data_IF_487312538306
#
_entry.id   IF_487312538306
#
_cell.length_a   1.000
_cell.length_b   1.000
_cell.length_c   1.000
_cell.angle_alpha   90.00
_cell.angle_beta   90.00
_cell.angle_gamma   90.00
#
_symmetry.space_group_name_H-M   'P 1'
#
loop_
_entity.id
_entity.type
_entity.pdbx_description
1 polymer ?
#
# COMPACT_ATOMS: atom_id res chain seq x y z
N UNK A 1 -13.76 15.53 -5.38
CA UNK A 1 -14.54 14.23 -5.23
C UNK A 1 -13.20 13.20 -5.65
N UNK A 2 -12.75 12.46 -4.73
CA UNK A 2 -11.85 11.77 -4.75
C UNK A 2 -12.56 10.28 -5.55
N UNK A 3 -12.14 10.04 -6.71
CA UNK A 3 -12.91 8.81 -7.70
C UNK A 3 -12.86 7.25 -6.73
N UNK A 4 -12.19 7.55 -5.44
CA UNK A 4 -12.07 5.94 -4.42
C UNK A 4 -13.51 5.74 -3.64
N UNK A 5 -14.26 7.17 -3.42
CA UNK A 5 -15.11 7.41 -2.17
C UNK A 5 -16.02 6.54 -2.31
N UNK A 6 -16.78 6.06 -3.23
CA UNK A 6 -17.97 5.36 -3.48
C UNK A 6 -18.00 4.15 -3.90
N UNK A 7 -16.33 3.49 -4.11
CA UNK A 7 -15.70 2.24 -3.99
C UNK A 7 -15.74 1.31 -2.40
N UNK A 8 -16.89 0.35 -2.27
CA UNK A 8 -16.43 -0.90 -1.72
C UNK A 8 -15.00 -1.04 -1.16
N UNK A 9 -15.09 -1.19 0.40
CA UNK A 9 -13.74 -1.09 1.46
C UNK A 9 -12.70 -2.46 0.59
N UNK A 10 -13.28 -3.52 0.49
CA UNK A 10 -12.86 -4.49 -0.53
C UNK A 10 -11.70 -4.51 -1.81
N UNK A 11 -12.78 -3.47 -2.38
CA UNK A 11 -12.43 -2.73 -3.68
C UNK A 11 -10.96 -2.25 -3.41
N UNK A 12 -10.91 -0.70 -2.50
CA UNK A 12 -9.98 0.07 -2.11
C UNK A 12 -8.96 -0.63 -1.58
N UNK A 13 -8.65 -1.65 -1.24
CA UNK A 13 -7.90 -2.44 -0.61
C UNK A 13 -6.87 -3.00 -1.65
N UNK A 14 -7.62 -3.96 -2.54
CA UNK A 14 -7.46 -4.74 -3.52
C UNK A 14 -6.55 -3.73 -4.72
N UNK A 15 -7.36 -3.22 -4.59
CA UNK A 15 -7.14 -1.60 -5.83
C UNK A 15 -5.82 -0.79 -5.45
N UNK A 16 -5.19 -0.81 -4.17
CA UNK A 16 -3.94 -0.69 -3.54
C UNK A 16 -2.99 -2.06 -3.66
N UNK A 17 -3.05 -3.02 -3.10
CA UNK A 17 -2.60 -4.31 -2.48
C UNK A 17 -2.01 -4.93 -4.43
N UNK A 18 -2.92 -4.94 -5.26
CA UNK A 18 -2.33 -5.88 -6.22
C UNK A 18 -1.62 -4.87 -7.43
N UNK A 19 -1.80 -3.90 -7.27
CA UNK A 19 -0.46 -3.20 -8.62
C UNK A 19 0.84 -3.30 -7.71
N UNK A 20 0.79 -3.19 -5.91
CA UNK A 20 1.99 -2.95 -5.40
C UNK A 20 2.80 -4.89 -5.66
N UNK A 21 1.90 -5.30 -5.68
CA UNK A 21 2.33 -6.78 -5.80
C UNK A 21 2.72 -7.14 -6.84
N UNK A 22 2.08 -6.73 -8.34
CA UNK A 22 2.88 -6.66 -9.74
C UNK A 22 3.86 -6.31 -9.81
N UNK A 23 4.13 -5.11 -9.16
CA UNK A 23 5.87 -4.15 -9.20
C UNK A 23 6.52 -4.98 -8.96
N UNK A 24 6.01 -5.86 -7.11
CA UNK A 24 7.44 -7.06 -7.07
C UNK A 24 7.39 -7.91 -8.26
N UNK A 25 6.57 -8.27 -8.75
CA UNK A 25 6.97 -9.91 -9.41
C UNK A 25 7.24 -8.90 -10.75
N UNK A 26 7.20 -7.60 -11.33
CA UNK A 26 7.36 -7.18 -12.69
C UNK A 26 9.67 -6.92 -12.30
N UNK A 27 9.47 -6.55 -11.00
CA UNK A 27 10.99 -6.16 -10.73
C UNK A 27 11.93 -7.11 -10.44
N UNK A 28 10.96 -8.64 -10.12
CA UNK A 28 12.17 -9.97 -10.19
C UNK A 28 12.12 -10.55 -11.27
N UNK A 29 11.27 -10.37 -12.32
CA UNK A 29 11.10 -10.95 -13.55
C UNK A 29 12.69 -10.19 -14.25
N UNK A 30 12.19 -8.71 -14.15
CA UNK A 30 13.47 -7.91 -14.97
C UNK A 30 14.45 -8.11 -14.37
N UNK A 31 14.76 -8.53 -12.99
CA UNK A 31 16.00 -7.98 -12.70
C UNK A 31 16.86 -9.58 -12.72
N UNK A 32 15.57 -10.73 -13.04
CA UNK A 32 16.55 -12.16 -13.22
C UNK A 32 16.50 -12.49 -15.05
N UNK A 33 15.77 -11.23 -15.94
CA UNK A 33 16.27 -11.44 -17.28
C UNK A 33 17.53 -10.75 -17.35
N UNK A 34 17.98 -10.02 -16.88
CA UNK A 34 18.71 -8.92 -17.18
C UNK A 34 20.20 -9.92 -16.64
N UNK A 35 19.92 -10.76 -15.50
CA UNK A 35 20.84 -11.45 -14.65
C UNK A 35 21.27 -12.49 -15.62
N UNK A 36 20.34 -12.86 -16.46
CA UNK A 36 20.62 -14.11 -17.56
C UNK A 36 21.53 -13.56 -18.39
N UNK A 37 20.82 -12.42 -19.28
CA UNK A 37 21.93 -12.14 -20.37
C UNK A 37 23.23 -11.90 -19.89
N UNK A 38 23.47 -11.27 -18.77
CA UNK A 38 25.00 -10.93 -18.54
C UNK A 38 25.39 -12.53 -18.14
N UNK A 39 25.16 -13.39 -17.36
CA UNK A 39 25.42 -14.11 -17.02
C UNK A 39 25.90 -15.12 -18.56
N UNK A 40 24.99 -15.05 -19.42
CA UNK A 40 25.12 -15.81 -20.89
C UNK A 40 25.73 -15.35 -21.71
N UNK A 41 26.20 -13.81 -21.64
CA UNK A 41 27.34 -13.14 -22.68
C UNK A 41 28.68 -13.45 -22.10
N UNK A 42 28.64 -13.06 -20.38
CA UNK A 42 29.86 -13.23 -19.89
C UNK A 42 30.80 -14.84 -20.46
N UNK A 43 29.71 -16.13 -19.96
CA UNK A 43 30.31 -17.11 -20.13
C UNK A 43 30.78 -18.02 -21.35
N UNK A 44 29.66 -17.29 -22.49
CA UNK A 44 29.90 -17.48 -24.01
C UNK A 44 31.42 -17.10 -24.41
N UNK A 45 31.08 -15.44 -23.74
CA UNK A 45 32.82 -14.67 -23.69
C UNK A 45 33.83 -15.13 -23.51
N UNK A 46 34.20 -15.71 -22.47
CA UNK A 46 35.14 -16.50 -21.36
C UNK A 46 35.54 -17.70 -22.30
N UNK A 47 33.77 -18.18 -22.40
CA UNK A 47 34.79 -19.55 -23.12
C UNK A 47 35.42 -19.71 -24.37
N UNK A 48 34.45 -19.20 -25.26
CA UNK A 48 34.92 -19.03 -26.54
C UNK A 48 36.61 -17.89 -26.78
N UNK A 49 36.55 -16.90 -26.28
CA UNK A 49 37.62 -15.90 -26.38
C UNK A 49 39.06 -17.01 -25.44
N UNK A 50 38.57 -17.28 -24.77
CA UNK A 50 39.84 -18.66 -23.45
C UNK A 50 39.82 -20.02 -24.12
N UNK A 51 39.15 -20.42 -24.88
CA UNK A 51 39.63 -21.60 -25.38
C UNK A 51 39.96 -21.14 -26.14
N UNK A 52 39.95 -19.83 -27.44
CA UNK A 52 40.81 -19.69 -28.61
C UNK A 52 41.87 -19.11 -28.20
N UNK A 53 42.10 -18.13 -27.44
CA UNK A 53 43.48 -18.11 -26.16
C UNK A 53 44.15 -19.44 -25.92
N UNK A 54 43.92 -20.53 -25.17
CA UNK A 54 44.57 -21.48 -25.13
C UNK A 54 45.31 -22.16 -26.29
N UNK A 55 44.08 -22.23 -27.30
CA UNK A 55 44.73 -22.94 -28.55
C UNK A 55 45.79 -22.82 -29.40
N UNK A 56 45.59 -21.07 -29.60
CA UNK A 56 46.96 -20.15 -29.99
C UNK A 56 47.73 -20.37 -29.29
N UNK A 57 48.23 -20.32 -28.21
CA UNK A 57 49.08 -20.86 -26.99
C UNK A 57 49.94 -22.01 -27.38
N UNK A 58 48.75 -22.94 -27.40
CA UNK A 58 49.51 -24.53 -28.13
C UNK A 58 50.05 -24.49 -29.29
N UNK A 59 49.16 -23.24 -30.02
CA UNK A 59 49.49 -23.43 -31.60
C UNK A 59 51.25 -23.11 -31.28
N UNK A 60 51.31 -21.92 -30.65
CA UNK A 60 53.19 -21.43 -30.63
C UNK A 60 53.56 -22.48 -30.32
N UNK A 61 53.23 -23.46 -29.83
CA UNK A 61 54.21 -24.14 -29.33
C UNK A 61 54.36 -25.56 -29.69
N UNK A 62 53.46 -25.41 -30.96
CA UNK A 62 53.58 -26.54 -31.90
C UNK A 62 54.61 -26.26 -33.18
N UNK A 63 54.18 -24.64 -33.11
CA UNK A 63 55.18 -23.93 -34.57
C UNK A 63 56.91 -24.47 -33.50
N UNK A 64 57.03 -24.17 -32.51
CA UNK A 64 58.55 -24.51 -31.88
C UNK A 64 58.66 -26.38 -31.86
N UNK A 65 57.69 -26.72 -32.08
CA UNK A 65 58.19 -28.07 -32.09
C UNK A 65 58.23 -28.79 -33.52
N UNK A 66 57.73 -28.43 -34.67
CA UNK A 66 58.24 -28.11 -35.85
C UNK A 66 58.92 -27.77 -36.40
N UNK A 67 60.08 -26.49 -36.11
CA UNK A 67 60.96 -26.53 -35.85
C UNK A 67 62.48 -27.32 -35.45
N UNK A 68 61.88 -27.63 -34.66
CA UNK A 68 62.54 -28.75 -33.41
C UNK A 68 63.06 -29.33 -34.17
N UNK A 69 61.72 -30.46 -34.21
CA UNK A 69 61.62 -31.79 -35.09
C UNK A 69 62.70 -31.73 -36.31
N UNK A 70 62.02 -30.88 -37.35
CA UNK A 70 63.49 -30.58 -38.23
C UNK A 70 64.61 -30.66 -38.18
N UNK A 71 64.90 -29.33 -36.99
CA UNK A 71 66.50 -29.94 -36.80
C UNK A 71 66.81 -31.33 -36.05
N UNK A 72 65.59 -32.38 -35.65
CA UNK A 72 66.33 -33.36 -35.61
C UNK A 72 66.53 -34.73 -36.87
N UNK A 73 65.40 -34.09 -37.62
CA UNK A 73 65.29 -34.83 -38.72
C UNK A 73 66.97 -34.91 -39.85
N UNK A 74 67.11 -33.70 -39.22
CA UNK A 74 68.85 -33.06 -40.24
C UNK A 74 69.63 -33.54 -39.66
N UNK A 75 69.52 -33.77 -38.10
CA UNK A 75 71.06 -34.27 -37.18
C UNK A 75 70.75 -35.48 -37.09
N UNK A 76 69.92 -36.59 -37.07
CA UNK A 76 69.86 -37.33 -36.98
C UNK A 76 70.17 -38.66 -38.23
N UNK A 77 71.27 -39.87 -37.97
CA UNK A 77 71.64 -40.71 -38.74
C UNK A 77 70.53 -41.07 -39.52
N UNK A 78 70.26 -41.40 -40.90
CA UNK A 78 69.28 -41.61 -41.46
C UNK A 78 69.15 -43.09 -40.98
N UNK A 79 67.55 -43.61 -41.34
CA UNK A 79 67.20 -45.13 -40.83
C UNK A 79 67.15 -45.35 -39.33
N UNK A 80 68.10 -44.53 -38.56
CA UNK A 80 67.49 -44.47 -37.13
C UNK A 80 65.78 -44.37 -36.41
N UNK A 81 65.78 -45.09 -35.48
CA UNK A 81 64.46 -44.87 -34.80
C UNK A 81 64.16 -43.57 -34.20
N UNK A 82 65.18 -43.06 -34.05
CA UNK A 82 65.12 -41.58 -33.98
C UNK A 82 64.75 -40.91 -34.49
N UNK A 83 65.36 -40.83 -35.86
CA UNK A 83 64.83 -39.96 -37.16
C UNK A 83 63.26 -40.43 -37.68
N UNK A 84 62.90 -41.90 -37.42
CA UNK A 84 61.80 -42.16 -37.43
C UNK A 84 60.64 -41.48 -36.93
N UNK A 85 61.08 -41.31 -35.77
CA UNK A 85 60.20 -40.88 -34.47
C UNK A 85 59.72 -39.05 -34.65
N UNK A 86 61.28 -38.33 -34.95
CA UNK A 86 61.20 -37.22 -35.25
C UNK A 86 60.46 -36.59 -36.67
N UNK A 87 60.15 -37.65 -37.17
CA UNK A 87 59.74 -37.39 -38.89
C UNK A 87 57.84 -37.73 -38.71
N UNK A 88 57.98 -38.38 -37.84
CA UNK A 88 56.38 -38.52 -37.01
C UNK A 88 55.97 -37.51 -36.30
N UNK A 89 56.84 -37.06 -35.29
CA UNK A 89 56.18 -36.20 -34.60
C UNK A 89 55.81 -34.53 -35.28
N UNK A 90 56.95 -34.78 -36.26
CA UNK A 90 57.02 -33.56 -37.18
C UNK A 90 55.25 -33.19 -37.88
N UNK A 91 55.33 -34.50 -38.41
CA UNK A 91 54.08 -35.15 -39.39
C UNK A 91 52.51 -34.44 -38.30
N UNK A 92 52.52 -35.37 -36.54
CA UNK A 92 51.79 -34.63 -35.90
C UNK A 92 51.62 -33.39 -35.25
N UNK A 93 52.77 -32.92 -35.18
CA UNK A 93 52.70 -31.36 -34.96
C UNK A 93 51.76 -30.28 -35.93
N UNK A 94 52.54 -30.66 -37.00
CA UNK A 94 52.08 -29.91 -38.41
C UNK A 94 50.22 -30.24 -38.47
N UNK A 95 49.65 -31.42 -38.24
CA UNK A 95 48.12 -31.57 -38.36
C UNK A 95 47.44 -31.21 -36.95
N UNK A 96 48.27 -31.05 -35.80
CA UNK A 96 47.54 -30.08 -34.63
C UNK A 96 47.81 -28.58 -34.37
N UNK A 97 48.51 -28.23 -35.31
CA UNK A 97 48.66 -26.91 -35.48
C UNK A 97 47.93 -26.19 -36.56
N UNK A 98 47.74 -27.16 -37.41
CA UNK A 98 46.32 -26.51 -38.71
C UNK A 98 45.15 -27.06 -37.83
N UNK A 99 44.68 -28.11 -36.87
CA UNK A 99 43.65 -28.37 -36.28
C UNK A 99 43.05 -27.26 -35.07
N UNK A 100 44.10 -26.43 -34.65
CA UNK A 100 44.12 -25.26 -33.54
C UNK A 100 43.64 -24.44 -34.36
N UNK A 101 43.99 -23.98 -35.18
CA UNK A 101 44.05 -22.58 -35.82
C UNK A 101 42.33 -22.64 -36.48
N UNK A 102 42.08 -23.65 -36.77
CA UNK A 102 40.75 -24.37 -37.52
C UNK A 102 39.49 -24.10 -36.40
N UNK A 103 40.02 -24.33 -35.29
CA UNK A 103 39.32 -24.10 -33.74
C UNK A 103 39.14 -22.61 -33.46
N UNK A 104 40.44 -22.02 -33.36
CA UNK A 104 40.60 -20.35 -33.01
C UNK A 104 39.39 -19.84 -33.49
N UNK A 105 39.81 -20.10 -35.02
CA UNK A 105 38.89 -19.25 -36.19
C UNK A 105 37.58 -19.56 -36.12
N UNK A 106 37.33 -20.57 -35.32
CA UNK A 106 35.86 -20.85 -35.14
C UNK A 106 35.17 -20.09 -34.22
N UNK A 107 35.83 -20.16 -32.86
CA UNK A 107 35.47 -19.96 -31.41
C UNK A 107 35.78 -18.16 -31.47
N UNK A 108 36.49 -17.44 -32.29
CA UNK A 108 36.67 -15.95 -32.52
C UNK A 108 36.72 -15.11 -34.23
N UNK A 109 35.53 -15.47 -34.21
CA UNK A 109 35.27 -15.20 -35.85
C UNK A 109 35.39 -13.54 -36.28
N UNK A 110 35.53 -12.58 -35.36
CA UNK A 110 36.02 -11.41 -35.11
C UNK A 110 37.23 -11.20 -35.70
N UNK A 111 38.13 -12.11 -34.81
CA UNK A 111 39.40 -12.33 -35.25
C UNK A 111 40.03 -12.80 -36.37
N UNK A 112 39.26 -13.53 -37.13
CA UNK A 112 39.46 -14.67 -38.60
C UNK A 112 40.40 -13.59 -39.53
N UNK A 113 40.71 -12.50 -39.18
CA UNK A 113 41.34 -11.91 -40.55
C UNK A 113 42.61 -11.78 -40.15
N UNK A 114 42.93 -11.45 -38.57
CA UNK A 114 44.44 -11.62 -37.75
C UNK A 114 44.70 -13.04 -37.94
N UNK A 115 43.80 -14.02 -37.79
CA UNK A 115 44.25 -15.30 -37.66
C UNK A 115 44.36 -16.21 -39.05
N UNK A 116 43.84 -15.90 -39.87
CA UNK A 116 44.22 -16.02 -41.52
C UNK A 116 45.60 -15.27 -41.58
N UNK A 117 45.89 -14.12 -41.37
CA UNK A 117 47.07 -13.97 -41.34
C UNK A 117 48.34 -14.72 -40.60
N UNK A 118 48.60 -15.03 -39.75
CA UNK A 118 48.90 -15.70 -38.89
C UNK A 118 48.98 -17.04 -39.14
N UNK A 119 47.70 -17.65 -39.96
CA UNK A 119 47.82 -18.98 -40.49
C UNK A 119 48.86 -19.14 -41.81
N UNK A 120 48.92 -17.68 -42.50
CA UNK A 120 49.82 -17.56 -43.71
C UNK A 120 51.02 -17.76 -43.36
N UNK A 121 51.52 -17.35 -42.56
CA UNK A 121 53.13 -17.20 -42.16
C UNK A 121 53.47 -18.59 -41.52
N UNK A 122 52.54 -19.42 -40.83
CA UNK A 122 52.56 -20.73 -40.44
C UNK A 122 53.12 -21.38 -41.65
N UNK A 123 51.98 -21.40 -42.71
CA UNK A 123 52.61 -22.21 -43.76
C UNK A 123 53.64 -22.00 -44.47
N UNK A 124 54.36 -20.95 -44.60
CA UNK A 124 55.70 -20.15 -45.32
C UNK A 124 56.69 -21.18 -44.62
N UNK A 125 56.44 -21.10 -42.79
CA UNK A 125 57.12 -21.80 -42.07
C UNK A 125 56.99 -23.49 -42.54
N UNK A 126 56.34 -23.90 -42.50
CA UNK A 126 56.27 -24.67 -43.35
C UNK A 126 56.47 -25.78 -44.40
N UNK A 127 56.01 -24.94 -45.21
CA UNK A 127 57.07 -25.13 -46.86
C UNK A 127 58.36 -25.16 -46.72
N UNK A 128 59.17 -23.94 -45.68
CA UNK A 128 60.85 -23.67 -45.88
C UNK A 128 61.23 -25.51 -44.74
N UNK A 129 60.56 -25.91 -43.98
CA UNK A 129 60.73 -27.11 -43.38
C UNK A 129 60.56 -28.25 -43.88
N UNK A 130 59.24 -27.98 -44.40
CA UNK A 130 59.18 -29.39 -45.52
C UNK A 130 60.22 -29.62 -46.27
N UNK A 131 60.91 -28.40 -47.23
CA UNK A 131 62.08 -28.46 -48.21
C UNK A 131 63.21 -28.88 -47.09
N UNK A 132 63.29 -28.62 -45.63
CA UNK A 132 64.45 -29.70 -45.45
C UNK A 132 64.52 -30.16 -44.88
N UNK A 133 63.07 -30.75 -44.46
CA UNK A 133 62.70 -32.59 -43.58
C UNK A 133 63.27 -33.17 -45.19
N UNK A 134 62.77 -33.14 -46.27
CA UNK A 134 62.63 -33.37 -47.19
C UNK A 134 64.22 -34.22 -47.95
N UNK A 135 65.37 -33.19 -47.97
CA UNK A 135 66.46 -32.79 -48.07
C UNK A 135 67.25 -33.56 -46.95
N UNK A 136 67.22 -33.46 -45.52
CA UNK A 136 67.75 -34.30 -44.35
C UNK A 136 67.21 -35.50 -44.50
N UNK A 137 66.07 -36.36 -45.29
CA UNK A 137 66.14 -37.46 -45.46
C UNK A 137 67.39 -38.35 -47.01
N UNK A 138 67.58 -37.21 -47.33
CA UNK A 138 68.39 -37.79 -48.31
C UNK A 138 70.06 -37.76 -48.41
N UNK A 139 70.36 -37.28 -46.94
CA UNK A 139 71.94 -37.02 -46.70
C UNK A 139 72.79 -36.33 -47.71
N UNK A 140 71.62 -34.62 -47.56
CA UNK A 140 72.45 -33.64 -48.34
C UNK A 140 73.12 -32.68 -47.20
N UNK A 141 74.53 -32.59 -47.21
CA UNK A 141 74.77 -32.13 -45.88
C UNK A 141 75.19 -30.84 -45.88
N UNK A 142 74.30 -29.87 -46.81
CA UNK A 142 74.66 -28.52 -46.54
C UNK A 142 73.12 -27.80 -46.95
N UNK A 143 72.53 -28.08 -48.11
CA UNK A 143 70.91 -27.44 -48.85
C UNK A 143 69.92 -26.94 -46.81
N UNK A 144 69.82 -28.43 -46.42
CA UNK A 144 69.11 -28.50 -45.43
C UNK A 144 69.33 -27.80 -43.92
N UNK A 145 70.82 -27.33 -44.05
CA UNK A 145 70.95 -26.35 -42.61
C UNK A 145 70.39 -24.91 -43.01
N UNK A 146 70.44 -24.30 -44.38
CA UNK A 146 70.38 -23.03 -45.06
C UNK A 146 68.74 -22.98 -44.71
N UNK A 147 67.95 -23.87 -45.27
CA UNK A 147 66.48 -23.58 -44.86
C UNK A 147 66.33 -23.62 -43.72
N UNK A 148 66.79 -24.14 -42.32
CA UNK A 148 66.35 -24.41 -40.64
C UNK A 148 66.20 -23.27 -40.19
N UNK A 149 67.67 -22.35 -40.70
CA UNK A 149 68.24 -20.84 -40.04
C UNK A 149 66.98 -20.65 -40.54
N UNK A 150 66.39 -20.26 -41.98
CA UNK A 150 65.58 -19.04 -42.43
C UNK A 150 64.37 -19.56 -41.66
N UNK A 151 63.90 -21.26 -41.66
CA UNK A 151 63.16 -21.63 -41.22
C UNK A 151 62.59 -20.58 -39.67
N UNK A 152 64.29 -20.93 -38.93
CA UNK A 152 63.83 -20.15 -37.40
C UNK A 152 64.06 -19.07 -37.92
N UNK A 153 64.18 -17.92 -38.11
CA UNK A 153 63.92 -16.50 -38.04
C UNK A 153 63.12 -16.26 -38.32
N UNK A 154 62.30 -16.58 -39.09
CA UNK A 154 60.71 -16.42 -39.54
C UNK A 154 60.10 -17.07 -38.23
N UNK A 155 60.17 -18.61 -37.71
CA UNK A 155 59.48 -19.58 -36.70
C UNK A 155 59.35 -18.14 -35.81
N UNK A 156 60.76 -17.81 -35.43
CA UNK A 156 60.90 -16.52 -33.45
C UNK A 156 60.35 -15.84 -33.89
N UNK A 157 60.43 -14.55 -35.21
CA UNK A 157 59.11 -13.81 -35.54
C UNK A 157 57.47 -13.94 -35.29
N UNK A 158 57.28 -14.76 -36.20
CA UNK A 158 55.96 -15.38 -36.22
C UNK A 158 55.59 -15.79 -34.51
N UNK A 159 56.67 -16.65 -33.90
CA UNK A 159 55.70 -16.75 -32.49
C UNK A 159 55.97 -15.45 -31.63
N UNK A 160 56.49 -14.25 -32.09
CA UNK A 160 56.57 -13.12 -31.20
C UNK A 160 55.37 -12.61 -31.51
N UNK A 161 54.67 -12.51 -32.64
CA UNK A 161 53.29 -12.13 -33.43
C UNK A 161 52.29 -13.36 -32.56
N UNK A 162 52.36 -14.75 -32.58
CA UNK A 162 51.16 -15.26 -31.97
C UNK A 162 51.44 -14.79 -30.60
N UNK A 163 52.40 -14.88 -29.67
CA UNK A 163 52.58 -14.22 -28.24
C UNK A 163 51.39 -13.12 -28.11
N UNK A 164 52.38 -12.07 -29.05
CA UNK A 164 51.64 -11.15 -28.92
C UNK A 164 50.17 -10.77 -29.14
N UNK A 165 49.73 -11.47 -29.63
CA UNK A 165 47.89 -11.99 -29.71
C UNK A 165 47.54 -12.63 -28.31
N UNK A 166 48.10 -13.69 -27.93
CA UNK A 166 47.90 -14.77 -27.12
C UNK A 166 48.01 -13.11 -25.53
N UNK A 167 48.55 -12.71 -25.58
CA UNK A 167 48.59 -11.71 -24.26
C UNK A 167 47.84 -10.85 -24.83
N UNK A 168 47.71 -10.02 -25.72
CA UNK A 168 46.11 -9.14 -26.32
C UNK A 168 45.09 -9.71 -25.77
N UNK A 169 44.83 -11.03 -26.12
CA UNK A 169 43.38 -11.40 -25.90
C UNK A 169 43.26 -12.02 -24.68
N UNK A 170 44.33 -12.37 -24.20
CA UNK A 170 44.38 -12.50 -22.07
C UNK A 170 43.92 -11.11 -21.86
N UNK A 171 44.33 -9.80 -22.15
CA UNK A 171 44.26 -8.74 -21.56
C UNK A 171 42.59 -8.28 -21.89
N UNK A 172 42.70 -8.28 -22.83
CA UNK A 172 40.75 -8.31 -23.60
C UNK A 172 39.77 -9.04 -22.38
N UNK A 173 40.32 -10.39 -22.18
CA UNK A 173 39.55 -10.84 -21.57
C UNK A 173 39.33 -10.29 -20.13
N UNK A 174 40.75 -10.19 -19.13
CA UNK A 174 40.61 -9.56 -18.03
C UNK A 174 40.04 -8.29 -18.30
N UNK A 175 40.10 -7.25 -19.09
CA UNK A 175 39.56 -6.09 -19.17
C UNK A 175 37.71 -6.33 -19.13
N UNK A 176 37.18 -6.71 -20.01
CA UNK A 176 36.16 -6.95 -20.65
C UNK A 176 35.43 -7.60 -19.18
N UNK A 177 36.03 -9.15 -18.52
CA UNK A 177 35.81 -9.60 -17.25
C UNK A 177 35.33 -8.54 -16.34
N UNK A 178 36.04 -7.88 -15.79
CA UNK A 178 36.00 -6.81 -14.80
C UNK A 178 34.81 -5.45 -15.52
N UNK A 179 34.98 -4.71 -16.34
CA UNK A 179 33.75 -4.25 -17.36
C UNK A 179 32.16 -4.64 -16.73
N UNK A 180 32.19 -6.00 -17.31
CA UNK A 180 31.00 -6.96 -17.12
C UNK A 180 30.61 -6.78 -16.05
N UNK A 181 31.72 -7.32 -15.10
CA UNK A 181 31.22 -7.50 -13.47
C UNK A 181 30.67 -5.98 -12.69
N UNK A 182 31.33 -4.61 -12.76
CA UNK A 182 30.89 -3.78 -12.43
C UNK A 182 29.98 -3.39 -13.18
N UNK A 183 29.72 -3.13 -14.46
CA UNK A 183 28.31 -3.13 -15.24
C UNK A 183 27.18 -4.13 -14.61
N UNK A 184 27.03 -5.41 -14.35
CA UNK A 184 26.29 -5.66 -13.90
C UNK A 184 26.17 -5.44 -12.34
N UNK A 185 27.48 -5.34 -11.35
CA UNK A 185 26.80 -4.62 -10.32
C UNK A 185 26.39 -3.73 -9.94
N UNK A 186 26.89 -2.36 -10.72
CA UNK A 186 25.94 -0.81 -11.05
C UNK A 186 24.30 -1.29 -11.87
N UNK A 187 23.82 -2.29 -12.10
CA UNK A 187 22.33 -2.66 -13.08
C UNK A 187 21.74 -3.12 -12.11
N UNK A 188 22.33 -3.90 -10.81
CA UNK A 188 21.97 -4.11 -9.94
C UNK A 188 21.24 -3.31 -9.08
N UNK A 189 22.33 -2.55 -8.66
CA UNK A 189 22.49 -1.65 -7.66
C UNK A 189 20.95 -0.74 -8.40
N UNK A 190 21.22 0.59 -8.94
CA UNK A 190 20.40 1.17 -9.92
C UNK A 190 19.01 0.63 -10.00
N UNK A 191 18.68 -1.03 -10.19
CA UNK A 191 17.41 -1.21 -10.41
C UNK A 191 16.80 -1.58 -9.42
N UNK A 192 17.68 -2.02 -8.25
CA UNK A 192 17.41 -2.06 -6.85
C UNK A 192 16.44 -0.57 -6.06
N UNK A 193 17.36 -0.04 -6.45
CA UNK A 193 17.46 1.42 -5.82
C UNK A 193 16.05 1.69 -6.43
N UNK A 194 15.99 1.98 -7.96
CA UNK A 194 14.55 2.34 -8.46
C UNK A 194 13.17 1.29 -8.19
N UNK A 195 13.86 0.42 -7.92
CA UNK A 195 12.60 -0.55 -6.94
C UNK A 195 12.36 -0.56 -6.06
N UNK A 196 12.73 -0.38 -5.04
CA UNK A 196 13.03 0.38 -3.65
C UNK A 196 12.34 1.50 -3.53
N UNK A 197 12.78 2.70 -4.73
CA UNK A 197 12.14 3.61 -4.27
C UNK A 197 10.30 4.09 -4.93
N UNK A 198 10.03 2.86 -6.04
CA UNK A 198 8.62 3.05 -6.27
C UNK A 198 8.28 1.84 -5.66
N UNK A 199 8.42 1.26 -4.86
CA UNK A 199 7.51 0.35 -3.81
C UNK A 199 7.80 1.30 -2.91
N UNK A 200 8.46 1.75 -1.97
CA UNK A 200 8.96 2.72 -1.05
C UNK A 200 7.38 3.75 -1.48
N UNK A 201 7.42 4.71 -2.77
CA UNK A 201 6.25 5.23 -3.08
C UNK A 201 4.81 4.62 -3.40
N UNK A 202 4.67 3.48 -3.60
CA UNK A 202 3.05 2.70 -3.89
C UNK A 202 2.97 2.57 -2.28
N UNK A 203 3.60 1.93 -1.06
CA UNK A 203 3.44 1.98 0.18
C UNK A 203 2.83 3.37 0.81
N UNK A 204 4.00 4.18 0.39
CA UNK A 204 3.54 5.72 1.20
C UNK A 204 2.08 5.98 0.56
N UNK A 205 1.83 5.78 -0.77
CA UNK A 205 0.31 6.04 -1.28
C UNK A 205 -0.74 5.33 -0.60
N UNK A 206 -0.64 3.98 -0.45
CA UNK A 206 -1.52 3.49 -0.28
C UNK A 206 -1.82 3.52 1.27
N UNK A 207 -0.66 3.79 2.18
CA UNK A 207 -1.18 3.83 3.78
C UNK A 207 -1.86 5.88 3.80
N UNK A 208 -1.36 5.97 3.04
CA UNK A 208 -2.12 7.61 2.51
C UNK A 208 -3.52 7.69 2.12
N UNK A 209 -3.75 7.06 1.23
CA UNK A 209 -5.51 6.49 0.83
C UNK A 209 -6.06 6.14 1.72
N UNK A 210 -5.37 4.84 2.35
CA UNK A 210 -5.93 4.04 3.08
C UNK A 210 -6.38 5.17 4.58
N UNK A 211 -5.64 6.15 4.98
CA UNK A 211 -6.09 6.76 5.73
C UNK A 211 -6.96 7.71 5.63
N UNK A 212 -6.92 8.17 4.78
CA UNK A 212 -7.71 9.33 4.10
C UNK A 212 -9.31 8.71 3.69
N UNK A 213 -9.61 7.79 3.39
CA UNK A 213 -10.77 7.34 2.83
C UNK A 213 -11.45 6.04 4.06
N UNK A 214 -10.95 5.24 4.32
CA UNK A 214 -10.81 4.40 5.25
C UNK A 214 -10.95 4.63 7.35
N UNK A 215 -9.64 5.04 7.06
CA UNK A 215 -9.38 4.59 8.56
C UNK A 215 -9.73 6.53 9.13
N UNK A 216 -9.81 7.32 8.54
CA UNK A 216 -10.43 8.55 9.26
C UNK A 216 -11.53 8.92 8.90
N UNK A 217 -12.04 8.71 8.07
CA UNK A 217 -13.58 8.61 7.65
C UNK A 217 -14.58 7.59 9.26
N UNK A 218 -13.75 6.43 9.43
CA UNK A 218 -14.38 5.43 10.38
C UNK A 218 -13.72 6.15 11.71
N UNK A 219 -13.19 6.97 12.34
CA UNK A 219 -12.99 7.85 13.59
C UNK A 219 -13.44 8.99 13.72
N UNK A 220 -13.90 9.46 12.32
CA UNK A 220 -15.11 10.33 12.30
C UNK A 220 -16.44 9.81 12.91
N UNK A 221 -16.82 8.72 12.67
CA UNK A 221 -17.88 8.02 12.39
C UNK A 221 -18.22 6.88 14.42
N UNK A 222 -17.20 6.59 14.94
CA UNK A 222 -16.64 7.04 16.09
C UNK A 222 -17.21 7.96 16.79
N UNK A 223 -16.04 8.98 16.77
CA UNK A 223 -16.55 10.21 17.62
C UNK A 223 -18.44 10.69 17.70
N UNK A 224 -18.80 10.76 16.13
CA UNK A 224 -19.96 11.06 16.38
C UNK A 224 -20.87 10.33 17.35
N UNK A 225 -20.86 8.88 16.85
CA UNK A 225 -21.35 8.03 17.97
C UNK A 225 -21.17 8.53 19.47
N UNK A 226 -20.36 8.18 19.69
CA UNK A 226 -19.87 9.04 21.15
C UNK A 226 -20.50 10.18 21.71
N UNK A 227 -20.92 11.30 20.60
CA UNK A 227 -20.96 12.16 20.64
C UNK A 227 -22.48 12.34 20.97
N UNK A 228 -23.44 11.77 20.40
CA UNK A 228 -24.58 11.33 20.28
C UNK A 228 -24.89 10.79 21.48
N UNK A 229 -24.46 9.72 22.03
CA UNK A 229 -24.72 8.77 23.27
C UNK A 229 -24.50 9.58 24.13
N UNK A 230 -23.89 10.81 24.41
CA UNK A 230 -23.27 12.14 25.11
C UNK A 230 -24.71 13.60 24.84
N UNK A 231 -25.72 12.75 24.27
CA UNK A 231 -27.07 14.18 23.73
C UNK A 231 -26.66 15.01 22.98
N UNK A 232 -25.53 14.97 22.34
CA UNK A 232 -25.30 15.87 21.23
C UNK A 232 -25.73 15.86 19.97
N UNK A 233 -27.11 16.69 19.33
CA UNK A 233 -27.53 15.77 18.67
C UNK A 233 -27.82 16.84 17.39
N UNK A 234 -26.97 18.35 17.64
CA UNK A 234 -26.67 19.31 16.44
C UNK A 234 -26.21 18.99 15.49
N UNK A 235 -25.19 18.48 15.62
CA UNK A 235 -24.14 18.28 14.07
C UNK A 235 -24.77 17.61 13.20
N UNK A 236 -24.33 17.61 12.04
CA UNK A 236 -25.01 16.59 10.98
C UNK A 236 -23.74 14.66 11.32
N UNK A 237 -24.39 13.90 10.29
CA UNK A 237 -23.69 12.30 10.15
C UNK A 237 -22.47 12.73 9.46
N UNK A 238 -21.13 12.69 9.58
CA UNK A 238 -20.04 13.34 8.49
C UNK A 238 -20.64 11.86 7.34
N UNK A 239 -20.38 12.02 5.64
CA UNK A 239 -20.27 10.77 5.05
C UNK A 239 -21.53 10.65 4.40
N UNK A 240 -23.06 10.56 5.01
CA UNK A 240 -23.99 10.01 4.31
C UNK A 240 -24.65 10.67 3.07
N UNK A 241 -23.65 11.25 1.89
CA UNK A 241 -23.78 11.06 0.56
C UNK A 241 -23.06 10.10 0.05
N UNK A 242 -22.31 9.33 0.89
CA UNK A 242 -21.34 8.17 0.32
C UNK A 242 -21.83 6.84 0.01
N UNK A 243 -21.59 6.43 -1.11
CA UNK A 243 -21.90 4.67 -1.52
C UNK A 243 -21.62 3.58 -1.64
N UNK A 244 -20.90 3.64 -0.47
CA UNK A 244 -19.88 2.95 -0.03
C UNK A 244 -20.32 2.39 1.21
N UNK A 245 -19.55 0.80 2.11
CA UNK A 245 -20.13 0.64 3.03
C UNK A 245 -20.25 1.58 4.51
N UNK A 246 -19.29 2.39 4.33
CA UNK A 246 -18.89 3.36 5.15
C UNK A 246 -20.49 4.31 5.38
N UNK A 247 -20.67 4.87 3.65
CA UNK A 247 -21.99 5.50 3.75
C UNK A 247 -23.43 4.94 4.07
N UNK A 248 -23.37 3.17 4.41
CA UNK A 248 -24.34 2.53 4.79
C UNK A 248 -24.01 2.62 6.33
N UNK A 249 -22.83 2.97 7.02
CA UNK A 249 -23.22 2.73 8.07
C UNK A 249 -23.46 4.62 8.64
N UNK A 250 -23.02 5.19 7.92
CA UNK A 250 -23.65 6.57 8.56
C UNK A 250 -24.96 7.15 8.12
N UNK A 251 -25.57 6.75 7.04
CA UNK A 251 -26.94 6.31 7.13
C UNK A 251 -27.63 5.78 8.53
N UNK A 252 -27.40 4.43 8.93
CA UNK A 252 -27.09 4.14 10.36
C UNK A 252 -27.37 4.85 11.45
N UNK A 253 -25.86 5.83 11.21
CA UNK A 253 -26.17 6.76 12.74
C UNK A 253 -26.45 8.11 12.50
N UNK A 254 -27.41 8.30 11.35
CA UNK A 254 -28.39 9.61 10.79
C UNK A 254 -29.67 8.74 11.16
N UNK A 255 -30.16 7.47 11.36
CA UNK A 255 -31.47 7.25 11.88
C UNK A 255 -31.40 7.64 13.62
N UNK A 256 -30.41 6.99 13.98
CA UNK A 256 -30.08 7.22 15.69
C UNK A 256 -29.94 8.55 16.14
N UNK A 257 -29.42 9.80 15.34
CA UNK A 257 -29.65 11.05 15.45
C UNK A 257 -30.99 11.31 15.10
N UNK A 258 -31.87 11.16 14.45
CA UNK A 258 -33.64 11.74 14.28
C UNK A 258 -33.75 10.56 15.39
N UNK A 259 -33.80 9.75 15.69
CA UNK A 259 -34.18 8.88 17.30
C UNK A 259 -34.01 9.97 18.32
N UNK A 260 -32.54 10.28 18.67
CA UNK A 260 -32.27 11.52 19.76
C UNK A 260 -32.94 12.72 19.73
N UNK A 261 -33.27 13.52 18.43
CA UNK A 261 -33.76 14.51 18.52
C UNK A 261 -35.05 14.54 18.94
N UNK A 262 -35.85 12.76 18.16
CA UNK A 262 -37.22 12.80 18.61
C UNK A 262 -37.80 12.87 19.85
N UNK A 263 -36.59 11.68 20.89
CA UNK A 263 -37.02 11.72 22.74
C UNK A 263 -36.66 12.94 22.89
N UNK A 264 -35.86 13.93 22.49
CA UNK A 264 -35.81 14.95 23.31
C UNK A 264 -36.79 15.81 23.46
N UNK A 265 -37.49 15.98 22.04
CA UNK A 265 -38.51 16.92 22.12
C UNK A 265 -39.46 15.89 22.89
N UNK A 266 -40.24 14.67 22.74
CA UNK A 266 -40.73 14.28 23.49
C UNK A 266 -40.01 14.34 24.79
N UNK A 267 -39.36 14.36 25.47
CA UNK A 267 -39.15 14.48 27.19
C UNK A 267 -39.72 15.85 26.86
N UNK A 268 -39.31 16.96 26.70
CA UNK A 268 -39.04 18.51 26.20
C UNK A 268 -41.06 18.46 26.85
N UNK A 269 -41.57 18.04 26.00
CA UNK A 269 -42.90 17.78 25.33
C UNK A 269 -43.80 17.68 26.79
N UNK A 270 -43.51 16.60 27.40
CA UNK A 270 -43.52 15.46 28.89
C UNK A 270 -43.68 16.59 29.91
N UNK A 271 -42.39 17.07 29.73
CA UNK A 271 -41.57 18.21 31.01
C UNK A 271 -42.79 19.11 31.11
N UNK A 272 -43.48 19.89 29.91
CA UNK A 272 -44.10 21.08 29.82
C UNK A 272 -45.30 20.61 30.30
N UNK A 273 -46.22 19.06 30.02
CA UNK A 273 -47.20 18.69 29.64
C UNK A 273 -47.46 18.34 31.38
N UNK A 274 -46.12 18.28 32.27
CA UNK A 274 -45.96 18.32 33.88
C UNK A 274 -46.61 19.20 33.94
N UNK A 275 -45.34 20.03 34.18
CA UNK A 275 -45.43 21.79 34.26
C UNK A 275 -46.87 22.16 34.25
N UNK A 276 -47.48 21.91 33.12
CA UNK A 276 -48.44 22.51 33.04
C UNK A 276 -50.36 22.15 33.71
N UNK A 277 -49.92 20.37 33.74
CA UNK A 277 -50.94 19.73 34.90
C UNK A 277 -50.51 20.23 36.03
N UNK A 278 -49.26 20.37 36.61
CA UNK A 278 -49.16 20.91 38.47
C UNK A 278 -49.64 22.32 37.97
N UNK A 279 -49.22 23.29 37.13
CA UNK A 279 -49.74 24.82 37.21
C UNK A 279 -51.33 24.61 37.49
N UNK A 280 -52.60 24.09 36.60
CA UNK A 280 -53.59 23.68 36.95
C UNK A 280 -54.14 22.81 37.74
N UNK A 281 -53.42 22.10 38.40
CA UNK A 281 -53.88 21.15 39.97
C UNK A 281 -53.70 22.53 40.69
N UNK A 282 -52.46 23.63 40.91
CA UNK A 282 -52.52 24.49 41.91
C UNK A 282 -53.84 25.85 41.74
N UNK A 283 -54.26 26.01 40.71
CA UNK A 283 -55.14 26.83 39.72
C UNK A 283 -56.16 26.58 40.60
N UNK A 284 -56.51 25.15 40.38
CA UNK A 284 -58.49 24.06 41.03
C UNK A 284 -57.91 24.52 42.34
N UNK A 285 -56.90 24.35 43.16
CA UNK A 285 -56.86 23.99 44.64
C UNK A 285 -57.22 25.58 45.35
N UNK A 286 -56.33 26.85 44.53
CA UNK A 286 -56.43 28.15 44.95
C UNK A 286 -58.23 28.01 44.68
N UNK A 287 -58.64 27.79 43.55
CA UNK A 287 -60.38 28.27 43.47
C UNK A 287 -61.36 27.53 44.23
N UNK A 288 -60.55 26.17 44.61
CA UNK A 288 -61.95 25.19 45.80
C UNK A 288 -61.38 26.31 47.29
N UNK A 289 -60.07 26.70 47.24
CA UNK A 289 -60.05 27.44 48.86
C UNK A 289 -60.97 28.78 49.12
N UNK A 290 -60.40 29.02 47.79
CA UNK A 290 -61.45 30.24 47.46
C UNK A 290 -63.50 30.30 47.42
N UNK A 291 -63.65 28.98 47.26
CA UNK A 291 -65.23 28.79 47.02
C UNK A 291 -65.12 28.09 48.67
N UNK A 292 -64.73 27.56 49.40
CA UNK A 292 -64.49 26.71 50.71
C UNK A 292 -64.50 27.86 51.46
N UNK A 293 -64.30 28.98 51.40
CA UNK A 293 -63.69 30.17 52.06
C UNK A 293 -65.04 30.84 52.27
N UNK A 294 -65.41 31.19 50.95
CA UNK A 294 -67.04 31.51 50.86
C UNK A 294 -67.97 31.18 51.03
N UNK A 295 -68.16 29.60 51.46
CA UNK A 295 -69.04 28.62 51.93
C UNK A 295 -69.16 28.90 53.55
N UNK A 296 -67.96 29.21 54.05
CA UNK A 296 -67.77 29.15 55.41
C UNK A 296 -68.38 30.08 56.04
N UNK A 297 -67.75 31.45 54.99
CA UNK A 297 -68.29 32.55 55.02
C UNK A 297 -69.54 33.15 55.56
N UNK A 298 -70.45 32.49 54.28
CA UNK A 298 -71.99 32.48 53.94
C UNK A 298 -72.57 31.66 55.26
N UNK A 299 -72.36 30.32 55.51
CA UNK A 299 -72.18 29.38 56.75
C UNK A 299 -72.36 30.04 57.86
N UNK A 300 -71.43 30.53 58.54
CA UNK A 300 -70.67 31.14 59.38
C UNK A 300 -71.97 32.18 60.22
N UNK A 301 -72.39 33.75 58.43
CA UNK A 301 -73.21 34.51 58.77
C UNK A 301 -74.59 34.03 59.28
N UNK A 302 -75.05 32.99 58.63
CA UNK A 302 -76.24 32.48 58.84
C UNK A 302 -76.43 31.83 60.48
N UNK A 303 -75.44 31.19 60.68
CA UNK A 303 -75.38 30.49 62.18
C UNK A 303 -75.52 31.93 63.23
N UNK A 304 -74.56 32.50 62.91
CA UNK A 304 -74.76 34.19 64.02
C UNK A 304 -76.13 34.63 63.68
N UNK A 305 -76.74 34.88 62.36
CA UNK A 305 -78.12 35.28 62.49
C UNK A 305 -78.85 34.38 63.17
N UNK A 306 -79.09 33.25 62.61
CA UNK A 306 -80.18 31.84 63.65
C UNK A 306 -79.53 32.14 64.97
N UNK A 307 -78.61 31.97 65.61
CA UNK A 307 -78.59 32.24 67.12
C UNK A 307 -79.31 33.97 67.46
N UNK A 308 -78.78 34.95 66.78
CA UNK A 308 -79.74 36.14 67.22
C UNK A 308 -81.03 36.24 67.22
N UNK A 309 -81.84 35.42 65.99
CA UNK A 309 -83.05 35.13 66.41
C UNK A 309 -83.06 34.13 68.35
N UNK A 310 -82.72 33.20 68.03
CA UNK A 310 -83.21 32.33 68.96
C UNK A 310 -82.83 33.04 70.70
N UNK A 311 -82.09 33.93 70.40
CA UNK A 311 -81.61 34.77 71.50
C UNK A 311 -83.19 36.35 71.37
N UNK A 312 -84.26 36.12 70.63
CA UNK A 312 -85.21 37.14 70.65
C UNK A 312 -84.69 38.55 69.91
N UNK A 313 -83.92 38.49 68.87
CA UNK A 313 -83.56 39.73 68.49
C UNK A 313 -84.10 39.44 66.76
N UNK A 314 -85.07 39.79 66.71
CA UNK A 314 -86.00 39.56 65.65
C UNK A 314 -85.42 40.56 64.63
N UNK A 315 -84.87 42.21 64.69
CA UNK A 315 -84.03 43.05 63.97
C UNK A 315 -83.19 42.73 63.32
N UNK A 316 -82.25 41.36 63.79
CA UNK A 316 -80.90 41.45 63.03
C UNK A 316 -81.24 41.06 61.69
N UNK A 317 -80.16 41.52 60.79
CA UNK A 317 -80.21 41.41 59.11
C UNK A 317 -78.60 41.07 58.78
N UNK A 318 -78.83 40.04 57.82
CA UNK A 318 -77.17 39.70 57.06
C UNK A 318 -76.95 41.07 56.13
N UNK A 319 -76.20 41.94 56.44
CA UNK A 319 -75.86 43.06 55.32
C UNK A 319 -74.96 42.39 54.31
N UNK A 320 -73.84 41.96 54.49
CA UNK A 320 -72.53 41.47 53.80
C UNK A 320 -73.40 40.62 52.61
N UNK A 321 -73.06 40.60 51.63
CA UNK A 321 -73.38 39.76 50.65
C UNK A 321 -72.60 38.66 50.07
N UNK A 322 -73.03 37.73 50.11
CA UNK A 322 -72.67 36.27 50.05
C UNK A 322 -72.23 36.05 48.33
N UNK A 323 -71.64 35.85 48.18
CA UNK A 323 -70.88 35.41 46.44
C UNK A 323 -71.82 34.26 45.82
N UNK A 324 -72.15 34.50 44.79
CA UNK A 324 -73.01 33.80 43.72
C UNK A 324 -74.42 33.16 44.08
N UNK A 325 -74.93 32.16 43.73
CA UNK A 325 -76.29 31.38 44.87
C UNK A 325 -75.85 31.34 46.02
N UNK A 326 -74.99 31.61 46.53
CA UNK A 326 -75.31 31.36 48.20
C UNK A 326 -76.21 32.52 48.80
N UNK A 327 -75.85 34.25 47.63
CA UNK A 327 -76.65 35.22 47.93
C UNK A 327 -78.28 34.69 48.63
N UNK A 328 -78.78 33.77 47.71
CA UNK A 328 -80.47 33.63 48.03
C UNK A 328 -80.50 33.14 49.04
N UNK A 329 -79.53 32.22 50.17
CA UNK A 329 -79.73 31.86 51.31
C UNK A 329 -79.93 33.45 52.29
N UNK A 330 -78.92 34.32 52.24
CA UNK A 330 -78.94 36.02 52.95
C UNK A 330 -80.35 36.28 52.15
N UNK A 331 -80.70 36.65 51.66
CA UNK A 331 -82.31 36.83 51.04
C UNK A 331 -83.07 35.95 51.93
N UNK A 332 -83.14 34.67 51.69
CA UNK A 332 -84.41 33.80 51.90
C UNK A 332 -84.29 34.36 53.72
N UNK A 333 -83.32 33.89 54.32
CA UNK A 333 -83.48 34.89 55.57
C UNK A 333 -83.78 35.72 55.92
N UNK A 334 -83.17 36.84 55.55
CA UNK A 334 -84.02 38.35 55.77
C UNK A 334 -85.47 38.54 55.66
N UNK A 335 -85.77 37.59 54.28
CA UNK A 335 -86.86 37.62 53.87
C UNK A 335 -88.04 36.85 55.20
N UNK A 336 -87.37 35.60 55.55
CA UNK A 336 -87.92 34.97 56.58
C UNK A 336 -88.48 35.69 58.03
N UNK A 337 -87.24 36.90 58.31
CA UNK A 337 -87.32 37.33 60.07
C UNK A 337 -88.24 38.66 59.18
N UNK A 338 -88.37 39.04 57.88
CA UNK A 338 -89.49 40.45 57.53
C UNK A 338 -90.85 39.56 58.12
N UNK A 339 -90.90 38.22 57.16
CA UNK A 339 -92.23 37.59 57.67
C UNK A 339 -92.45 36.78 59.06
N UNK A 340 -91.78 36.64 59.72
CA UNK A 340 -92.09 36.57 61.24
C UNK A 340 -92.38 37.49 61.72
N UNK A 341 -91.51 38.74 61.34
CA UNK A 341 -91.67 40.25 62.16
C UNK A 341 -93.02 40.53 62.23
N UNK A 342 -93.35 40.82 60.90
CA UNK A 342 -94.75 40.67 60.37
C UNK A 342 -95.96 39.97 61.29
N UNK A 343 -95.81 38.39 61.31
CA UNK A 343 -96.75 37.56 61.94
C UNK A 343 -96.99 37.84 63.41
N UNK A 344 -95.67 38.07 63.85
CA UNK A 344 -95.70 38.65 65.16
C UNK A 344 -96.49 39.57 65.79
N UNK A 345 -96.35 40.57 64.67
CA UNK A 345 -96.95 41.90 64.84
C UNK A 345 -98.72 41.84 64.73
N UNK A 346 -98.97 41.06 63.52
CA UNK A 346 -100.48 40.56 63.70
C UNK A 346 -101.02 39.79 64.78
N UNK A 347 -100.46 39.32 65.86
CA UNK A 347 -101.05 38.30 66.78
C UNK A 347 -101.49 38.98 67.78
N UNK A 348 -101.26 40.43 68.15
CA UNK A 348 -101.75 41.30 69.03
C UNK A 348 -102.46 42.30 68.31
N UNK A 349 -104.13 42.06 67.82
CA UNK A 349 -104.52 42.95 69.15
C UNK A 349 -105.58 42.10 69.89
N UNK A 350 -106.13 41.94 70.84
CA UNK A 350 -107.54 41.62 71.45
C UNK A 350 -107.78 41.09 72.96
N UNK A 351 -107.65 42.41 73.84
CA UNK A 351 -108.75 42.26 75.36
C UNK A 351 -108.87 43.90 75.79
N UNK A 352 -109.88 43.96 75.57
CA UNK A 352 -110.55 45.57 76.23
C UNK A 352 -110.90 45.14 77.21
N UNK A 353 -110.35 46.56 78.31
CA UNK A 353 -111.29 47.11 79.44
C UNK A 353 -112.89 46.40 79.70
N UNK A 354 -112.37 45.93 81.05
CA UNK A 354 -113.89 46.86 82.17
C UNK A 354 -113.03 47.20 83.30
#
# INVERSE_FOLDING_TARGET
MSLMQNLRIRTKVLSLVVPTCLIGIAGALYVSSNFKIADTTYSEFIANDGDAEINMAIASQRLVAIVYDAYQVYLYDAETAGMKRATEDYAASKARLRELFDEAEKLVPEEGRTLASLRSQVDSVIEITDKAVEAGMVNQSEAPKALLVQADEKAAKLIGEMRTWVNTTSDKIKQKSNLLSEETNDTILSTLATLAAVFGAALFLAVFITRREITSPIEALRLRMVSLASGRVDEAVPGADRKDELGSMSAAVAVFRTNAIEKDRLQTQTEADRARSENEKLQREKQKAEEAANTKFAVDALRDGLEALANGKITHRILAPFTGALDELRLNFNNSLEKLHSTLRSVGPECSWH
#
